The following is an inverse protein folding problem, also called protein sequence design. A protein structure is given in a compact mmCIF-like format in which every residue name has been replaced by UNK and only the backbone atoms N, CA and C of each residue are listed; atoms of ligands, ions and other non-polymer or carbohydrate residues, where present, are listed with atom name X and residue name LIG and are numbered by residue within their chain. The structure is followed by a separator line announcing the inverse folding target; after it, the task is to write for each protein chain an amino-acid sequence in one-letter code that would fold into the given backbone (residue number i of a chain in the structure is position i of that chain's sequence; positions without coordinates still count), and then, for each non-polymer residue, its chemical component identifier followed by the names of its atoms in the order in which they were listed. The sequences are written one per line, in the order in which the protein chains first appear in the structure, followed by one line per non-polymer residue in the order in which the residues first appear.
data_IF_482790278829
#
_entry.id   IF_482790278829
#
_cell.length_a   1.000
_cell.length_b   1.000
_cell.length_c   1.000
_cell.angle_alpha   90.00
_cell.angle_beta   90.00
_cell.angle_gamma   90.00
#
_symmetry.space_group_name_H-M   'P 1'
#
loop_
_entity.id
_entity.type
_entity.pdbx_description
1 polymer ?
#
# COMPACT_ATOMS: atom_id res chain seq x y z
N UNK A 1 0.37 -13.75 -8.32
CA UNK A 1 -0.63 -12.52 -8.47
C UNK A 1 -0.50 -11.25 -9.18
N UNK A 2 -0.56 -10.15 -8.51
CA UNK A 2 0.82 -9.65 -7.27
C UNK A 2 0.42 -7.92 -7.36
N UNK A 3 0.09 -8.49 -5.76
CA UNK A 3 0.31 -7.10 -4.79
C UNK A 3 1.03 -6.34 -5.26
N UNK A 4 0.38 -4.92 -6.02
CA UNK A 4 1.11 -3.74 -5.71
C UNK A 4 1.97 -3.73 -5.03
N UNK A 5 0.97 -3.23 -3.19
CA UNK A 5 1.09 -2.54 -2.01
C UNK A 5 0.76 -3.28 -1.46
N UNK A 6 1.49 -3.34 -0.48
CA UNK A 6 0.68 -3.89 0.96
C UNK A 6 1.22 -3.56 2.57
N UNK A 7 -0.01 -3.30 3.05
CA UNK A 7 0.66 -2.78 4.53
C UNK A 7 -0.09 -3.39 5.50
N UNK A 8 0.80 -4.22 6.48
CA UNK A 8 0.58 -4.83 7.96
C UNK A 8 0.89 -4.52 9.04
N UNK A 9 0.59 -4.27 9.84
CA UNK A 9 0.74 -4.26 11.53
C UNK A 9 1.61 -5.65 12.17
N UNK A 10 2.49 -5.19 12.45
CA UNK A 10 3.52 -6.87 13.13
C UNK A 10 2.73 -7.00 15.04
N UNK A 11 1.62 -7.82 15.11
CA UNK A 11 1.29 -7.79 16.48
C UNK A 11 2.17 -7.45 17.79
N UNK A 12 1.82 -6.81 18.95
CA UNK A 12 2.77 -6.24 20.48
C UNK A 12 3.91 -4.93 19.58
N UNK A 13 4.13 -5.20 18.56
CA UNK A 13 5.48 -3.94 18.78
C UNK A 13 4.64 -2.20 17.98
N UNK A 14 3.52 -2.91 17.23
CA UNK A 14 2.74 -2.10 16.00
C UNK A 14 4.02 -1.41 15.17
N UNK A 15 4.67 -2.22 14.77
CA UNK A 15 5.66 -1.70 13.93
C UNK A 15 4.69 -1.83 12.72
N UNK A 16 5.23 -1.61 11.52
CA UNK A 16 4.88 -1.28 10.29
C UNK A 16 5.36 -1.94 8.74
N UNK A 17 5.06 -2.76 8.47
CA UNK A 17 5.45 -3.41 7.37
C UNK A 17 4.38 -3.11 5.97
N UNK A 18 5.56 -2.36 5.26
CA UNK A 18 5.31 -1.89 3.54
C UNK A 18 5.79 -2.78 2.83
N UNK A 19 5.15 -3.51 1.57
CA UNK A 19 5.59 -4.44 0.95
C UNK A 19 5.29 -3.59 -0.65
N UNK A 20 6.07 -3.25 -1.71
CA UNK A 20 5.79 -3.58 -2.91
C UNK A 20 6.38 -4.64 -3.84
N UNK A 21 5.59 -4.81 -5.17
CA UNK A 21 5.52 -5.41 -6.29
C UNK A 21 6.89 -5.09 -6.70
N UNK A 22 7.87 -6.06 -7.18
CA UNK A 22 9.01 -5.60 -8.12
C UNK A 22 8.85 -7.06 -8.79
N UNK A 23 9.24 -6.84 -10.65
CA UNK A 23 9.42 -8.36 -10.82
C UNK A 23 10.14 -9.45 -10.67
N UNK A 24 10.99 -9.62 -9.79
CA UNK A 24 11.70 -10.29 -9.06
C UNK A 24 11.80 -10.53 -7.67
N UNK A 25 10.68 -9.94 -6.92
CA UNK A 25 10.77 -10.32 -5.57
C UNK A 25 9.09 -9.71 -5.27
N UNK A 26 8.37 -10.52 -5.42
CA UNK A 26 6.99 -9.73 -4.49
C UNK A 26 6.78 -9.26 -3.28
N UNK A 27 7.90 -9.70 -2.42
CA UNK A 27 7.98 -8.89 -1.21
C UNK A 27 9.15 -7.95 -0.56
N UNK A 28 9.62 -7.16 -1.52
CA UNK A 28 10.26 -5.83 -1.55
C UNK A 28 9.69 -4.72 -1.05
N UNK A 29 10.37 -4.98 0.55
CA UNK A 29 9.82 -3.84 1.18
C UNK A 29 10.74 -3.74 2.55
N UNK A 30 9.98 -2.62 3.51
CA UNK A 30 10.94 -2.53 4.40
C UNK A 30 10.05 -2.41 5.94
N UNK A 31 10.55 -2.19 7.03
CA UNK A 31 9.80 -2.11 8.60
C UNK A 31 10.20 -1.15 8.95
N UNK A 32 8.84 -0.92 9.43
CA UNK A 32 9.54 0.60 10.86
C UNK A 32 10.78 0.22 11.75
N UNK A 33 11.29 0.81 12.47
CA UNK A 33 11.76 0.40 13.77
C UNK A 33 11.13 0.20 14.85
N UNK A 34 11.54 -0.47 15.96
CA UNK A 34 11.16 -0.29 17.16
C UNK A 34 11.99 1.10 18.09
N UNK A 35 10.88 2.03 18.82
CA UNK A 35 9.27 1.39 19.48
C UNK A 35 8.63 1.55 17.65
N UNK A 36 7.27 0.94 17.06
CA UNK A 36 6.80 1.04 15.96
C UNK A 36 5.63 2.29 16.52
N UNK A 37 4.85 2.34 15.41
CA UNK A 37 3.93 3.55 15.43
C UNK A 37 3.19 3.85 17.07
N UNK A 38 3.10 4.74 17.44
CA UNK A 38 2.61 5.23 18.39
C UNK A 38 0.65 4.58 18.49
N UNK A 39 0.40 3.86 19.60
CA UNK A 39 -0.89 2.91 19.76
C UNK A 39 -1.84 4.58 20.27
N UNK A 40 -3.07 3.87 19.70
CA UNK A 40 -3.93 5.06 19.95
C UNK A 40 -4.06 6.50 19.74
N UNK A 41 -3.46 6.92 19.26
CA UNK A 41 -2.63 7.85 18.49
C UNK A 41 -2.81 8.05 17.10
N UNK A 42 -3.41 9.24 16.34
CA UNK A 42 -3.21 9.24 14.88
C UNK A 42 -1.89 9.49 14.26
N UNK A 43 -1.17 8.72 13.14
CA UNK A 43 -0.06 8.90 12.27
C UNK A 43 -0.47 9.13 11.33
N UNK A 44 0.44 10.01 10.80
CA UNK A 44 0.28 10.00 9.66
C UNK A 44 1.11 9.60 8.83
N UNK A 45 1.33 8.33 7.66
CA UNK A 45 1.98 7.50 7.38
C UNK A 45 2.30 8.05 5.73
N UNK A 46 3.30 8.14 5.03
CA UNK A 46 3.85 8.61 3.21
C UNK A 46 4.47 7.69 3.35
N UNK A 47 4.07 6.74 2.18
CA UNK A 47 4.56 5.85 1.46
C UNK A 47 5.20 6.23 0.15
N UNK A 48 6.34 6.15 -0.29
CA UNK A 48 6.55 6.77 -1.68
C UNK A 48 7.72 5.57 -2.15
N UNK A 49 7.37 5.34 -3.61
CA UNK A 49 8.00 4.68 -4.69
C UNK A 49 8.20 5.53 -5.73
N UNK A 50 9.87 5.81 -5.30
CA UNK A 50 10.50 6.61 -6.72
C UNK A 50 11.57 6.23 -7.26
N UNK A 51 11.97 6.39 -8.44
CA UNK A 51 13.36 5.87 -8.85
C UNK A 51 13.44 4.67 -8.74
N UNK A 52 14.36 4.17 -7.77
CA UNK A 52 14.78 2.87 -7.29
C UNK A 52 14.82 2.42 -5.61
N UNK A 53 13.86 3.56 -5.08
CA UNK A 53 13.64 3.05 -3.88
C UNK A 53 12.08 3.48 -3.13
N UNK A 54 11.89 2.40 -2.29
CA UNK A 54 10.64 2.85 -1.60
C UNK A 54 10.89 3.63 -0.07
N UNK A 55 10.24 4.57 0.52
CA UNK A 55 10.65 5.00 1.54
C UNK A 55 9.14 5.09 2.37
N UNK A 56 9.31 5.04 3.62
CA UNK A 56 8.30 5.15 4.65
C UNK A 56 8.37 5.88 5.31
N UNK A 57 7.40 7.27 5.60
CA UNK A 57 7.95 8.14 6.62
C UNK A 57 6.81 8.56 7.53
N UNK A 58 7.41 8.58 9.12
CA UNK A 58 5.47 8.66 9.98
C UNK A 58 5.88 10.13 10.19
N UNK A 59 4.78 10.78 10.38
CA UNK A 59 4.76 11.92 10.92
C UNK A 59 5.76 12.67 10.40
N UNK A 60 6.11 12.83 9.44
CA UNK A 60 6.98 13.71 8.05
C UNK A 60 7.76 13.15 8.51
N UNK A 61 8.76 12.23 9.15
CA UNK A 61 10.14 11.44 9.50
C UNK A 61 9.99 10.14 8.73
N UNK A 62 11.41 10.41 8.14
CA UNK A 62 11.66 8.71 6.92
C UNK A 62 11.77 8.09 8.23
N UNK A 63 11.19 7.06 8.01
CA UNK A 63 10.58 5.50 9.58
C UNK A 63 11.76 4.32 8.61
N UNK A 64 11.47 4.15 7.23
CA UNK A 64 12.06 2.98 7.09
C UNK A 64 12.18 3.14 5.01
N UNK A 65 12.96 2.44 4.57
CA UNK A 65 13.58 2.69 3.13
C UNK A 65 13.75 1.44 3.14
N UNK A 66 13.74 0.80 1.10
CA UNK A 66 14.22 -0.21 0.62
C UNK A 66 14.74 0.34 -0.54
N UNK A 67 15.65 -0.63 -1.12
CA UNK A 67 16.30 -0.19 -2.78
C UNK A 67 16.00 -1.48 -3.33
N UNK A 68 16.38 -1.18 -4.80
CA UNK A 68 16.50 -2.19 -6.05
C UNK A 68 15.47 -2.19 -6.64
N UNK A 69 14.59 -1.33 -6.50
CA UNK A 69 13.23 -1.24 -7.43
C UNK A 69 13.75 -0.77 -8.78
N UNK A 70 14.43 -1.98 -9.40
CA UNK A 70 15.03 -1.46 -10.69
C UNK A 70 13.86 -2.15 -11.86
N UNK A 71 13.08 -2.90 -11.57
CA UNK A 71 12.54 -3.32 -12.32
C UNK A 71 11.36 -3.72 -11.55
N UNK A 72 10.36 -2.48 -11.81
CA UNK A 72 9.10 -2.16 -11.44
C UNK A 72 7.78 -3.01 -12.44
N UNK A 73 6.78 -2.87 -11.85
CA UNK A 73 5.83 -3.12 -13.02
C UNK A 73 4.83 -2.15 -13.50
N UNK A 74 4.84 -1.86 -14.60
CA UNK A 74 4.19 -0.82 -15.47
C UNK A 74 3.19 -0.75 -15.09
N UNK A 75 2.70 0.83 -14.84
CA UNK A 75 1.05 0.93 -14.61
C UNK A 75 -0.11 0.62 -15.31
N UNK A 76 -0.55 -0.25 -15.11
CA UNK A 76 -2.31 -0.80 -15.51
C UNK A 76 -3.68 -0.48 -14.42
N UNK A 77 -4.67 -0.34 -15.44
CA UNK A 77 -5.78 -0.36 -15.15
C UNK A 77 -6.26 -0.96 -14.37
N UNK A 78 -7.75 -1.21 -13.74
CA UNK A 78 -8.35 -2.24 -12.82
C UNK A 78 -7.35 -2.62 -11.71
N UNK A 79 -6.85 -2.04 -11.10
CA UNK A 79 -6.27 -2.36 -9.60
C UNK A 79 -7.45 -1.91 -8.67
N UNK A 80 -7.39 -2.92 -7.40
CA UNK A 80 -8.45 -2.60 -6.63
C UNK A 80 -7.28 -1.88 -5.50
N UNK A 81 -8.04 -1.28 -4.25
CA UNK A 81 -7.80 -1.18 -3.01
C UNK A 81 -8.68 -1.64 -1.96
N UNK A 82 -8.43 -2.34 -1.04
CA UNK A 82 -8.85 -2.92 -0.18
C UNK A 82 -9.02 -2.96 1.35
N UNK A 83 -9.35 -2.84 2.36
CA UNK A 83 -8.96 -2.79 4.05
C UNK A 83 -8.79 -3.51 3.92
N UNK A 84 -7.81 -3.90 4.98
CA UNK A 84 -7.68 -5.64 5.04
C UNK A 84 -7.53 -6.04 4.12
N UNK A 85 -6.51 -7.44 3.91
CA UNK A 85 -6.29 -8.49 2.73
C UNK A 85 -7.44 -9.85 3.33
N UNK A 86 -7.91 -10.44 2.11
CA UNK A 86 -8.56 -11.76 2.47
C UNK A 86 -7.70 -12.89 3.01
N UNK A 87 -6.41 -12.83 2.81
CA UNK A 87 -5.85 -13.85 3.15
C UNK A 87 -5.13 -13.96 4.79
N UNK A 88 -5.27 -12.93 4.86
CA UNK A 88 -4.02 -12.32 6.49
C UNK A 88 -5.55 -12.70 7.52
N UNK A 89 -4.88 -12.17 8.63
CA UNK A 89 -5.24 -11.61 9.91
C UNK A 89 -5.67 -9.98 9.73
N UNK A 90 -6.52 -9.21 9.88
CA UNK A 90 -6.93 -8.13 9.54
C UNK A 90 -6.80 -7.51 11.32
N UNK A 91 -5.49 -6.11 11.13
CA UNK A 91 -5.13 -5.34 12.15
C UNK A 91 -6.15 -4.88 12.72
N UNK A 92 -5.89 -4.57 14.45
CA UNK A 92 -7.39 -3.69 14.78
C UNK A 92 -6.34 -2.59 14.68
N UNK A 93 -6.84 -1.66 13.46
CA UNK A 93 -6.69 -0.34 13.18
C UNK A 93 -7.99 0.30 12.39
N UNK A 94 -7.56 1.95 12.37
CA UNK A 94 -8.77 2.23 11.42
C UNK A 94 -7.92 3.79 11.18
N UNK A 95 -8.55 3.60 9.33
CA UNK A 95 -7.54 4.32 8.69
C UNK A 95 -8.15 5.52 7.81
N UNK A 96 -7.54 6.63 8.13
CA UNK A 96 -8.28 7.70 7.15
C UNK A 96 -7.50 8.70 6.40
N UNK A 97 -8.09 9.34 5.49
CA UNK A 97 -7.46 10.21 4.54
C UNK A 97 -6.27 9.51 3.51
N UNK A 98 -7.04 8.16 2.97
CA UNK A 98 -6.26 7.45 2.00
C UNK A 98 -6.10 8.35 0.72
N UNK A 99 -4.87 8.86 0.00
CA UNK A 99 -4.37 9.15 -1.36
C UNK A 99 -3.76 8.63 -1.88
N UNK A 100 -3.77 8.06 -3.03
CA UNK A 100 -3.21 8.08 -4.20
C UNK A 100 -2.51 8.80 -5.24
N UNK A 101 -1.40 8.96 -5.19
CA UNK A 101 -0.53 9.88 -6.52
C UNK A 101 0.35 9.16 -7.43
N UNK A 102 -0.64 8.86 -8.19
CA UNK A 102 0.22 8.44 -9.23
C UNK A 102 1.44 9.44 -10.35
N UNK A 103 2.61 9.15 -10.21
CA UNK A 103 3.89 9.84 -10.84
C UNK A 103 4.21 9.11 -11.90
N UNK A 104 3.02 9.85 -13.25
CA UNK A 104 3.46 9.34 -14.38
C UNK A 104 4.14 10.22 -14.73
N UNK A 105 5.34 9.78 -16.03
CA UNK A 105 6.08 10.64 -16.32
C UNK A 105 5.35 11.19 -18.01
N UNK A 106 5.69 11.93 -17.61
CA UNK A 106 4.31 13.06 -18.87
C UNK A 106 5.23 13.28 -19.76
N UNK A 107 5.37 13.47 -21.18
CA UNK A 107 3.42 12.90 -21.54
C UNK A 107 4.04 11.90 -22.99
N UNK A 108 3.85 10.38 -23.26
CA UNK A 108 3.20 9.78 -23.94
C UNK A 108 1.40 9.64 -23.98
N UNK A 109 0.95 10.34 -23.22
CA UNK A 109 -0.40 9.98 -23.18
C UNK A 109 -0.69 11.10 -23.63
N UNK A 110 -0.40 12.22 -24.10
CA UNK A 110 -1.10 13.49 -25.52
C UNK A 110 -1.30 12.52 -26.55
N UNK A 111 -1.63 11.45 -27.26
CA UNK A 111 -1.92 11.32 -28.06
C UNK A 111 -3.07 10.66 -27.67
N UNK A 112 -3.96 10.69 -28.63
CA UNK A 112 -5.75 10.41 -28.90
C UNK A 112 -6.27 9.66 -27.82
N UNK A 113 -7.14 9.83 -26.64
CA UNK A 113 -7.61 8.66 -26.68
C UNK A 113 -7.63 8.17 -25.25
N UNK A 114 -5.94 8.55 -24.55
CA UNK A 114 -5.93 7.75 -23.38
C UNK A 114 -6.67 8.12 -22.27
N UNK A 115 -6.99 7.15 -21.32
CA UNK A 115 -7.48 8.04 -19.72
C UNK A 115 -6.79 8.68 -19.10
N UNK A 116 -7.03 9.95 -19.01
CA UNK A 116 -6.56 10.96 -18.23
C UNK A 116 -6.73 10.35 -16.80
N UNK A 117 -5.27 10.01 -16.27
CA UNK A 117 -5.20 8.99 -14.63
C UNK A 117 -5.40 10.82 -14.01
N UNK A 118 -6.46 10.62 -12.67
CA UNK A 118 -6.05 11.92 -12.10
C UNK A 118 -4.60 12.03 -11.04
N UNK A 119 -3.86 12.62 -10.96
CA UNK A 119 -2.47 13.08 -10.80
C UNK A 119 -2.63 12.23 -8.95
N UNK A 120 -3.78 12.93 -8.21
CA UNK A 120 -3.83 12.38 -7.20
C UNK A 120 -5.75 12.02 -7.21
N UNK A 121 -5.53 10.81 -6.35
CA UNK A 121 -6.94 10.51 -6.16
C UNK A 121 -7.26 10.08 -4.54
N UNK A 122 -8.50 10.24 -4.16
CA UNK A 122 -8.76 9.94 -2.94
C UNK A 122 -9.56 8.93 -3.01
N UNK A 123 -8.68 8.13 -1.93
CA UNK A 123 -9.37 6.35 -2.04
C UNK A 123 -10.42 6.22 -0.97
N UNK A 124 -10.14 7.24 -0.05
CA UNK A 124 -11.01 7.15 1.68
C UNK A 124 -11.08 8.17 2.13
N UNK A 125 -11.84 9.02 2.62
CA UNK A 125 -12.19 10.66 2.86
C UNK A 125 -12.30 9.51 4.28
N UNK A 126 -13.49 9.55 4.95
CA UNK A 126 -13.47 9.07 6.65
C UNK A 126 -13.26 7.89 6.81
N UNK A 127 -12.82 8.59 8.25
CA UNK A 127 -12.62 7.24 8.87
C UNK A 127 -13.28 5.88 8.83
N UNK A 128 -12.28 4.40 8.56
CA UNK A 128 -12.86 3.31 8.75
C UNK A 128 -11.99 2.33 8.96
N UNK A 129 -12.87 1.57 10.11
CA UNK A 129 -11.84 0.28 10.61
C UNK A 129 -11.51 -0.54 9.51
N UNK A 130 -10.37 -1.41 9.71
CA UNK A 130 -9.80 -2.03 8.82
C UNK A 130 -10.76 -3.65 9.05
N UNK A 131 -11.02 -3.91 7.64
CA UNK A 131 -12.41 -5.11 7.40
C UNK A 131 -11.25 -6.20 6.53
N UNK A 132 -11.83 -7.27 6.72
CA UNK A 132 -11.49 -8.74 5.78
C UNK A 132 -11.56 -8.13 4.58
N UNK A 133 -10.89 -7.82 3.59
CA UNK A 133 -10.75 -7.70 2.13
C UNK A 133 -11.92 -6.80 1.46
N UNK A 134 -12.08 -5.78 2.68
CA UNK A 134 -13.29 -4.75 2.09
C UNK A 134 -12.91 -4.00 0.86
N UNK A 135 -13.29 -4.52 0.25
CA UNK A 135 -13.19 -3.16 -1.47
C UNK A 135 -13.54 -1.84 -1.04
N UNK A 136 -12.90 -0.63 -1.41
CA UNK A 136 -13.11 0.77 -1.44
C UNK A 136 -12.80 1.35 -2.99
N UNK A 137 -12.05 1.10 -3.70
CA UNK A 137 -11.82 0.99 -4.77
C UNK A 137 -11.68 -0.06 -5.87
N UNK A 138 -12.29 0.08 -6.68
CA UNK A 138 -11.69 -1.45 -8.31
C UNK A 138 -11.66 -0.94 -9.64
N UNK A 139 -11.10 0.65 -9.59
CA UNK A 139 -10.56 0.97 -10.59
C UNK A 139 -9.82 2.03 -11.10
N UNK A 140 -8.73 1.84 -9.78
CA UNK A 140 -7.25 2.38 -9.53
C UNK A 140 -6.44 2.18 -10.82
N UNK A 141 -5.93 3.27 -11.36
CA UNK A 141 -4.80 3.21 -12.60
C UNK A 141 -3.34 3.29 -11.50
N UNK A 142 -2.65 2.18 -11.48
CA UNK A 142 -1.27 2.14 -10.88
C UNK A 142 -0.27 2.40 -11.81
N UNK A 143 0.79 2.79 -11.63
CA UNK A 143 1.84 3.94 -11.44
C UNK A 143 3.05 2.79 -11.37
N UNK A 144 4.18 3.24 -12.20
CA UNK A 144 5.76 2.20 -11.89
C UNK A 144 6.43 3.07 -10.40
N UNK A 145 5.54 4.78 -10.62
CA UNK A 145 5.77 5.63 -9.40
C UNK A 145 4.73 5.96 -8.83
N UNK A 146 4.95 5.66 -7.41
CA UNK A 146 3.37 6.61 -6.68
C UNK A 146 3.85 6.73 -5.13
N UNK A 147 2.93 7.82 -4.74
CA UNK A 147 2.81 8.41 -3.49
C UNK A 147 1.55 7.73 -2.61
N UNK A 148 1.32 7.28 -1.57
CA UNK A 148 0.65 7.11 -0.73
C UNK A 148 0.49 7.43 0.59
N UNK A 149 -0.50 8.33 0.53
CA UNK A 149 -0.88 8.73 2.05
C UNK A 149 -1.74 8.51 2.91
N UNK A 150 -1.36 8.21 4.68
CA UNK A 150 -2.87 7.88 5.14
C UNK A 150 -2.72 8.35 6.53
N UNK A 151 -4.30 8.45 6.81
CA UNK A 151 -4.10 8.49 8.50
C UNK A 151 -4.61 7.19 9.25
N UNK A 152 -4.00 6.51 10.10
CA UNK A 152 -3.54 5.43 11.16
C UNK A 152 -3.64 5.27 12.59
N UNK A 153 -4.57 4.93 13.20
CA UNK A 153 -4.80 4.84 14.44
C UNK A 153 -4.47 3.48 14.89
N UNK A 154 -3.79 2.43 15.68
CA UNK A 154 -3.58 1.32 15.34
C UNK A 154 -3.99 0.84 16.98
N UNK A 155 -4.41 -0.15 17.73
CA UNK A 155 -4.21 -0.50 18.92
C UNK A 155 -3.71 -2.23 18.39
N UNK A 156 -2.75 -2.03 20.38
CA UNK A 156 -1.92 -3.37 20.07
C UNK A 156 -2.74 -4.23 20.31
N UNK A 157 -2.78 -5.79 19.34
CA UNK A 157 -3.14 -6.99 19.88
C UNK A 157 -2.08 -8.18 20.06
N UNK A 158 -2.47 -8.67 21.33
CA UNK A 158 -1.78 -9.90 21.50
C UNK A 158 -1.91 -10.83 20.16
N UNK A 159 -0.86 -10.87 19.97
CA UNK A 159 -0.60 -11.89 19.05
C UNK A 159 0.96 -12.82 18.63
N UNK A 160 0.76 -13.76 18.17
CA UNK A 160 2.31 -14.56 18.02
C UNK A 160 2.91 -13.77 17.07
N UNK A 161 4.53 -13.79 17.31
CA UNK A 161 5.45 -12.32 17.52
C UNK A 161 5.48 -13.70 15.78
N UNK A 162 5.94 -12.35 14.89
CA UNK A 162 5.76 -12.86 13.30
C UNK A 162 4.28 -13.25 12.44
N UNK A 163 3.15 -12.86 13.00
CA UNK A 163 2.24 -12.99 12.34
C UNK A 163 1.36 -11.33 11.95
N UNK A 164 1.71 -10.98 10.93
CA UNK A 164 1.59 -9.59 10.14
C UNK A 164 0.19 -9.59 10.03
N UNK A 165 -0.45 -8.24 10.84
CA UNK A 165 -1.78 -8.18 10.49
C UNK A 165 -1.93 -7.03 9.23
N UNK A 166 -3.12 -7.45 8.27
CA UNK A 166 -3.35 -6.77 7.04
C UNK A 166 -4.07 -5.63 7.56
N UNK A 167 -3.50 -3.87 7.00
CA UNK A 167 -4.22 -3.16 6.67
C UNK A 167 -4.69 -2.50 5.89
N UNK A 168 -3.80 -2.77 4.85
CA UNK A 168 -4.51 -2.36 3.51
C UNK A 168 -3.98 -3.39 2.27
N UNK A 169 -4.14 -3.41 1.13
CA UNK A 169 -3.72 -3.89 -0.02
C UNK A 169 -4.13 -3.46 -1.23
N UNK A 170 -3.62 -3.14 -2.04
CA UNK A 170 -3.47 -2.66 -3.95
C UNK A 170 -3.46 -4.11 -4.55
N UNK A 171 -4.13 -4.36 -5.34
CA UNK A 171 -3.96 -5.31 -6.42
C UNK A 171 -4.59 -5.42 -7.42
N UNK A 172 -3.81 -6.12 -8.86
CA UNK A 172 -4.96 -6.10 -9.89
C UNK A 172 -5.78 -7.31 -10.01
N UNK A 173 -5.65 -8.42 -9.21
CA UNK A 173 -6.44 -9.43 -9.11
C UNK A 173 -7.04 -9.23 -8.27
N UNK A 174 -8.16 -10.36 -7.86
CA UNK A 174 -9.34 -10.15 -6.72
C UNK A 174 -8.67 -11.71 -6.07
N UNK A 175 -7.56 -12.39 -6.17
CA UNK A 175 -6.89 -13.62 -6.01
C UNK A 175 -5.40 -13.43 -5.81
N UNK A 176 -5.14 -14.46 -4.44
CA UNK A 176 -3.95 -14.27 -4.47
C UNK A 176 -2.87 -15.14 -4.97
N UNK A 177 -2.88 -15.91 -6.32
CA UNK A 177 -2.49 -16.46 -7.14
C UNK A 177 -2.82 -16.50 -8.89
N UNK A 178 -3.22 -15.41 -9.08
CA UNK A 178 -3.21 -15.19 -10.39
C UNK A 178 -1.39 -15.32 -11.38
N UNK A 179 -1.46 -16.51 -12.47
CA UNK A 179 -0.25 -15.93 -13.18
C UNK A 179 -0.73 -15.17 -13.93
N UNK A 180 0.82 -14.72 -14.92
CA UNK A 180 0.73 -13.93 -15.94
C UNK A 180 0.09 -15.19 -16.85
N UNK A 181 -1.08 -14.91 -16.86
CA UNK A 181 -1.82 -16.01 -18.27
C UNK A 181 -3.32 -15.88 -17.91
N UNK A 182 -3.76 -15.24 -16.68
CA UNK A 182 -5.28 -15.59 -16.31
C UNK A 182 -6.15 -14.44 -16.87
N UNK A 183 -5.73 -14.29 -18.46
CA UNK A 183 -6.98 -13.31 -19.28
C UNK A 183 -6.92 -13.93 -20.25
#
# INVERSE_FOLDING_TARGET
PERLLACWLAPSSARLHCHVARQDDEGAGCTTPDPGLPLETTSRVELRLMGQALAVSVNGSLACSAEGFVAKFKGMGGASFTLGSKAHEVAEAVLANIHYKARLDEPEAAEWGAPRVPPVRTLLGPQRRCERGKLVVGDLVSAEEFEVAFDIIGWARAGPEGMLQSIMLFATTNNHYGHQGDR
#
